data_IF_505378458387
#
_entry.id   IF_505378458387
#
_cell.length_a   1.000
_cell.length_b   1.000
_cell.length_c   1.000
_cell.angle_alpha   90.00
_cell.angle_beta   90.00
_cell.angle_gamma   90.00
#
_symmetry.space_group_name_H-M   'P 1'
#
loop_
_entity.id
_entity.type
_entity.pdbx_description
1 polymer ?
#
# COMPACT_ATOMS: atom_id res chain seq x y z
N UNK A 1 -59.00 -11.23 -25.34
CA UNK A 1 -57.55 -10.63 -24.63
C UNK A 1 -57.52 -11.69 -23.50
N UNK A 2 -56.36 -12.94 -24.10
CA UNK A 2 -55.97 -13.99 -22.86
C UNK A 2 -54.66 -13.58 -22.75
N UNK A 3 -54.30 -13.24 -21.27
CA UNK A 3 -52.92 -12.77 -21.15
C UNK A 3 -52.60 -14.80 -20.44
N UNK A 4 -51.74 -15.40 -21.14
CA UNK A 4 -51.10 -16.76 -20.77
C UNK A 4 -49.78 -15.70 -19.96
N UNK A 5 -49.91 -16.50 -18.70
CA UNK A 5 -49.20 -16.17 -17.88
C UNK A 5 -47.70 -17.98 -17.75
N UNK A 6 -46.81 -17.45 -18.91
CA UNK A 6 -45.51 -18.59 -18.90
C UNK A 6 -45.25 -18.52 -17.17
N UNK A 7 -45.47 -19.52 -16.44
CA UNK A 7 -44.40 -20.45 -15.23
C UNK A 7 -43.21 -20.89 -15.78
N UNK A 8 -42.41 -20.06 -15.56
CA UNK A 8 -40.89 -20.49 -15.36
C UNK A 8 -40.60 -21.68 -14.49
N UNK A 9 -40.99 -22.96 -14.56
CA UNK A 9 -40.42 -24.12 -13.51
C UNK A 9 -39.10 -24.55 -13.62
N UNK A 10 -38.32 -24.12 -12.93
CA UNK A 10 -36.76 -24.28 -12.61
C UNK A 10 -36.33 -25.25 -12.18
N UNK A 11 -35.39 -26.37 -13.05
CA UNK A 11 -35.10 -27.54 -12.04
C UNK A 11 -34.37 -27.34 -11.46
N UNK A 12 -34.52 -27.94 -10.04
CA UNK A 12 -33.55 -28.87 -8.88
C UNK A 12 -32.68 -28.97 -9.48
N UNK A 13 -31.38 -28.78 -9.45
CA UNK A 13 -29.69 -29.28 -9.33
C UNK A 13 -30.13 -30.73 -8.02
N UNK A 14 -29.77 -31.49 -8.23
CA UNK A 14 -28.80 -32.04 -6.91
C UNK A 14 -27.73 -31.61 -6.47
N UNK A 15 -27.54 -31.69 -5.02
CA UNK A 15 -26.78 -31.55 -4.11
C UNK A 15 -25.89 -32.41 -4.62
N UNK A 16 -24.41 -32.24 -5.06
CA UNK A 16 -24.06 -33.01 -5.00
C UNK A 16 -22.52 -32.63 -3.63
N UNK A 17 -22.47 -34.01 -3.00
CA UNK A 17 -22.05 -33.85 -1.70
C UNK A 17 -20.01 -33.81 -1.43
N UNK A 18 -19.67 -32.74 -1.43
CA UNK A 18 -19.04 -32.34 -1.14
C UNK A 18 -17.84 -32.36 0.04
N UNK A 19 -17.58 -33.75 0.11
CA UNK A 19 -16.88 -34.18 1.52
C UNK A 19 -15.43 -33.19 1.76
N UNK A 20 -15.78 -32.66 2.71
CA UNK A 20 -14.71 -31.69 3.49
C UNK A 20 -13.85 -32.31 4.21
N UNK A 21 -12.68 -32.92 3.83
CA UNK A 21 -12.01 -33.37 3.79
C UNK A 21 -11.30 -32.22 4.96
N UNK A 22 -11.30 -32.82 6.98
CA UNK A 22 -10.63 -32.05 7.76
C UNK A 22 -9.23 -32.26 8.00
N UNK A 23 -8.77 -31.91 7.24
CA UNK A 23 -6.97 -31.57 7.57
C UNK A 23 -7.08 -30.68 9.35
N UNK A 24 -7.16 -32.07 10.04
CA UNK A 24 -6.43 -31.83 11.05
C UNK A 24 -4.84 -31.10 11.33
N UNK A 25 -5.11 -29.78 11.61
CA UNK A 25 -3.24 -29.46 11.67
C UNK A 25 -3.12 -29.87 12.81
N UNK A 26 -2.26 -31.23 13.44
CA UNK A 26 -1.72 -31.58 14.48
C UNK A 26 -0.64 -30.79 15.04
N UNK A 27 -0.78 -30.36 15.82
CA UNK A 27 -0.02 -30.20 17.39
C UNK A 27 1.60 -30.62 17.11
N UNK A 28 2.46 -30.48 16.91
CA UNK A 28 3.62 -31.40 16.85
C UNK A 28 4.70 -30.59 17.91
N UNK A 29 5.00 -31.67 19.38
CA UNK A 29 5.62 -31.22 20.03
C UNK A 29 7.26 -31.26 19.47
N UNK A 30 7.95 -29.92 20.02
CA UNK A 30 8.79 -29.60 20.07
C UNK A 30 9.87 -30.65 20.37
N UNK A 31 10.70 -31.30 19.29
CA UNK A 31 12.28 -31.91 19.57
C UNK A 31 12.99 -31.30 18.93
N UNK A 32 14.12 -31.04 19.62
CA UNK A 32 15.49 -30.59 19.43
C UNK A 32 15.81 -30.91 18.35
N UNK A 33 16.74 -29.67 17.57
CA UNK A 33 17.15 -30.05 16.55
C UNK A 33 18.02 -31.05 16.02
N UNK A 34 17.74 -31.59 14.89
CA UNK A 34 18.52 -32.16 14.11
C UNK A 34 18.68 -31.44 12.64
N UNK A 35 20.17 -31.31 12.21
CA UNK A 35 20.56 -30.33 10.90
C UNK A 35 19.56 -30.93 9.75
N UNK A 36 18.88 -30.51 9.37
CA UNK A 36 18.24 -30.46 7.92
C UNK A 36 19.35 -30.29 7.12
N UNK A 37 20.07 -31.13 6.70
CA UNK A 37 20.91 -30.79 5.30
C UNK A 37 19.51 -30.16 4.23
N UNK A 38 19.36 -29.40 3.69
CA UNK A 38 18.72 -29.04 2.55
C UNK A 38 19.80 -29.37 1.02
N UNK A 39 19.43 -30.39 0.85
CA UNK A 39 19.74 -30.79 -0.62
C UNK A 39 19.03 -29.70 -1.75
N UNK A 40 19.64 -28.88 -2.82
CA UNK A 40 19.32 -28.45 -3.88
C UNK A 40 17.91 -27.44 -4.31
N UNK A 41 18.68 -26.12 -4.01
CA UNK A 41 17.52 -25.44 -4.99
C UNK A 41 15.99 -24.89 -4.05
N UNK A 42 16.46 -24.48 -2.82
CA UNK A 42 15.64 -23.05 -2.03
C UNK A 42 16.58 -21.64 -3.12
N UNK A 43 16.04 -21.42 -4.05
CA UNK A 43 16.59 -19.95 -3.87
C UNK A 43 15.53 -19.33 -2.94
N UNK A 44 16.09 -19.03 -1.78
CA UNK A 44 15.27 -18.18 -0.89
C UNK A 44 15.62 -16.98 -1.18
N UNK A 45 14.65 -16.21 -2.33
CA UNK A 45 15.15 -14.81 -2.53
C UNK A 45 14.77 -14.51 -1.21
N UNK A 46 15.70 -13.85 -0.41
CA UNK A 46 15.62 -12.84 0.78
C UNK A 46 15.14 -11.84 0.32
N UNK A 47 14.12 -11.54 0.15
CA UNK A 47 13.55 -10.27 0.16
C UNK A 47 13.51 -9.68 1.52
N UNK A 48 14.96 -9.15 1.54
CA UNK A 48 15.05 -8.26 2.62
C UNK A 48 14.21 -6.99 2.57
N UNK A 49 13.07 -7.17 3.29
CA UNK A 49 11.99 -5.99 2.73
C UNK A 49 12.92 -4.80 3.77
N UNK A 50 13.35 -3.62 3.38
CA UNK A 50 14.14 -2.58 3.45
C UNK A 50 12.84 -1.48 4.41
N UNK A 51 13.40 -1.56 5.64
CA UNK A 51 12.96 -0.87 6.71
C UNK A 51 12.11 0.38 6.00
N UNK A 52 10.56 0.27 6.81
CA UNK A 52 9.83 1.30 6.12
C UNK A 52 9.78 2.37 7.32
N UNK A 53 10.20 3.76 7.14
CA UNK A 53 9.86 4.92 7.39
C UNK A 53 8.77 5.59 7.56
N UNK A 54 8.54 6.38 8.40
CA UNK A 54 7.58 7.25 8.52
C UNK A 54 7.86 9.01 8.70
N UNK A 55 7.56 9.34 7.50
CA UNK A 55 8.03 10.81 7.29
C UNK A 55 6.38 11.57 6.91
N UNK A 56 6.63 12.57 7.51
CA UNK A 56 5.61 13.88 7.86
C UNK A 56 5.20 15.00 7.03
N UNK A 57 4.63 15.61 5.95
CA UNK A 57 4.49 16.60 4.80
C UNK A 57 3.88 17.91 6.09
N UNK A 58 4.88 19.06 6.40
CA UNK A 58 4.27 20.02 7.35
C UNK A 58 4.39 20.86 7.13
N UNK A 59 2.89 21.98 6.53
CA UNK A 59 2.99 22.79 6.28
C UNK A 59 1.57 23.72 7.11
N UNK A 60 1.07 22.72 8.26
CA UNK A 60 0.66 22.33 8.83
C UNK A 60 -0.07 20.78 8.60
N UNK A 61 -0.24 19.65 9.74
CA UNK A 61 -0.29 18.22 8.82
C UNK A 61 -1.36 18.62 7.20
N UNK A 62 -0.62 18.15 6.53
CA UNK A 62 -1.54 18.54 5.14
C UNK A 62 -2.57 16.98 4.86
N UNK A 63 -3.43 16.97 4.99
CA UNK A 63 -3.86 15.37 4.68
C UNK A 63 -4.47 15.23 3.50
N UNK A 64 -4.62 14.32 2.70
CA UNK A 64 -5.23 13.84 1.48
C UNK A 64 -4.10 14.13 0.42
N UNK A 65 -2.66 14.04 0.66
CA UNK A 65 -1.63 14.51 -0.68
C UNK A 65 -1.86 13.14 -0.96
N UNK A 66 -1.52 12.66 -2.29
CA UNK A 66 -0.91 11.14 -2.59
C UNK A 66 0.56 11.62 -2.96
N UNK A 67 0.96 10.47 -2.47
CA UNK A 67 2.58 9.95 -2.46
C UNK A 67 2.80 8.82 -3.25
N UNK A 68 3.85 8.86 -4.38
CA UNK A 68 4.77 7.63 -5.04
C UNK A 68 6.04 7.69 -4.13
N UNK A 69 6.93 6.97 -3.89
CA UNK A 69 8.26 6.49 -3.62
C UNK A 69 8.44 5.90 -4.49
N UNK A 70 9.95 6.09 -4.83
CA UNK A 70 10.93 5.07 -6.04
C UNK A 70 11.01 3.42 -5.44
N UNK A 71 10.73 3.39 -4.13
CA UNK A 71 10.65 1.99 -3.73
C UNK A 71 9.21 1.03 -4.59
N UNK A 72 8.16 1.57 -4.95
CA UNK A 72 6.98 1.42 -5.04
C UNK A 72 5.95 1.57 -3.81
N UNK A 73 6.33 2.74 -2.93
CA UNK A 73 5.01 2.54 -1.87
C UNK A 73 4.73 4.01 -2.35
N UNK A 74 3.23 3.46 -2.07
CA UNK A 74 2.35 4.75 -2.33
C UNK A 74 1.35 4.77 -1.65
N UNK A 75 0.66 6.24 -1.54
CA UNK A 75 -0.68 6.24 -0.52
C UNK A 75 -1.44 7.57 -0.61
N UNK A 76 -2.08 7.69 0.24
CA UNK A 76 -2.08 9.59 0.65
C UNK A 76 -1.77 9.59 2.09
N UNK A 77 -1.39 10.78 2.52
CA UNK A 77 -1.19 11.47 3.97
C UNK A 77 -2.52 11.34 4.69
N UNK A 78 -1.92 10.88 5.82
CA UNK A 78 -3.42 10.95 7.24
C UNK A 78 -3.30 12.26 7.48
N UNK A 79 -4.24 12.42 8.63
CA UNK A 79 -4.89 13.80 9.52
C UNK A 79 -3.32 14.14 10.06
N UNK A 80 -2.13 13.59 10.25
CA UNK A 80 -1.11 14.15 10.29
C UNK A 80 0.07 14.20 9.73
N UNK A 81 -0.53 14.52 8.33
CA UNK A 81 0.44 14.75 7.41
C UNK A 81 1.65 13.41 7.06
N UNK A 82 0.90 12.09 7.46
CA UNK A 82 2.25 11.18 7.38
C UNK A 82 1.97 10.62 6.54
N UNK A 83 3.30 10.22 5.80
CA UNK A 83 3.39 8.98 4.90
C UNK A 83 4.87 8.03 5.05
N UNK A 84 4.93 6.86 4.18
CA UNK A 84 5.55 5.79 4.32
C UNK A 84 6.76 5.97 3.28
N UNK A 85 8.07 5.83 3.61
CA UNK A 85 8.81 5.67 2.51
C UNK A 85 10.10 4.61 3.11
N UNK A 86 10.80 3.97 2.19
CA UNK A 86 12.24 3.86 2.68
C UNK A 86 13.83 4.87 2.57
N UNK A 87 14.71 3.84 3.46
CA UNK A 87 16.18 5.01 3.63
C UNK A 87 16.33 5.15 2.06
N UNK A 88 16.92 6.14 1.70
CA UNK A 88 17.10 6.44 0.15
C UNK A 88 15.76 6.88 -1.03
N UNK A 89 14.76 7.04 -0.71
CA UNK A 89 13.75 6.67 -1.32
C UNK A 89 13.66 8.24 -1.86
N UNK A 90 13.30 8.04 -3.17
CA UNK A 90 12.28 9.95 -3.68
C UNK A 90 11.05 9.71 -3.51
N UNK A 91 10.55 10.53 -3.55
CA UNK A 91 9.62 10.77 -3.19
C UNK A 91 8.46 11.41 -3.76
N UNK A 92 7.77 11.45 -4.80
CA UNK A 92 6.55 12.27 -5.36
C UNK A 92 5.20 12.62 -5.03
N UNK A 93 4.93 14.01 -4.93
CA UNK A 93 3.35 14.44 -4.28
C UNK A 93 2.65 14.99 -5.18
N UNK A 94 1.60 14.60 -5.05
CA UNK A 94 0.51 15.18 -5.97
C UNK A 94 -0.89 15.16 -4.96
N UNK A 95 -2.11 16.58 -5.59
CA UNK A 95 -3.32 16.96 -4.81
C UNK A 95 -3.93 16.87 -6.53
N UNK A 96 -4.95 15.53 -6.47
CA UNK A 96 -5.77 15.14 -7.74
C UNK A 96 -4.74 15.22 -9.07
N UNK A 97 -4.93 15.91 -10.00
CA UNK A 97 -4.17 15.88 -11.09
C UNK A 97 -3.07 17.27 -11.17
N UNK A 98 -2.78 17.80 -9.79
CA UNK A 98 -1.59 18.80 -9.83
C UNK A 98 -0.57 17.92 -9.39
N UNK A 99 0.52 17.79 -9.86
CA UNK A 99 1.81 17.74 -9.63
C UNK A 99 2.28 18.50 -8.86
N UNK A 100 3.18 18.14 -7.45
CA UNK A 100 3.35 19.49 -6.45
C UNK A 100 5.01 19.47 -6.84
N UNK A 101 5.54 17.94 -7.17
CA UNK A 101 6.87 18.03 -7.11
C UNK A 101 7.92 16.64 -6.54
N UNK A 102 9.03 16.09 -6.93
CA UNK A 102 9.71 15.11 -6.36
C UNK A 102 10.78 15.48 -5.70
N UNK A 103 11.08 14.86 -4.39
CA UNK A 103 11.89 14.97 -3.39
C UNK A 103 12.82 13.76 -2.80
N UNK A 104 13.98 13.88 -2.36
CA UNK A 104 14.30 12.83 -1.35
C UNK A 104 13.68 12.88 -0.20
N UNK A 105 13.40 11.70 0.03
CA UNK A 105 12.18 11.32 1.40
C UNK A 105 12.79 11.56 2.75
N UNK A 106 12.73 12.15 3.54
CA UNK A 106 13.09 12.36 4.37
C UNK A 106 11.62 12.21 5.47
N UNK A 107 12.13 12.28 7.30
CA UNK A 107 11.25 12.55 8.26
C UNK A 107 11.00 13.01 8.53
N UNK A 108 10.67 15.11 7.82
CA UNK A 108 10.05 15.74 7.75
C UNK A 108 10.27 16.97 6.11
N UNK A 109 9.38 17.12 5.50
CA UNK A 109 9.08 17.44 4.52
C UNK A 109 8.36 18.55 4.62
N UNK A 110 8.59 20.16 4.03
CA UNK A 110 7.96 21.15 3.36
C UNK A 110 7.45 20.93 2.09
N UNK A 111 6.29 22.04 1.59
CA UNK A 111 6.03 22.24 0.03
C UNK A 111 6.94 23.15 -0.46
N UNK A 112 7.83 24.02 0.59
CA UNK A 112 9.20 24.54 0.02
C UNK A 112 10.23 23.45 -1.05
N UNK A 113 10.50 22.46 0.16
CA UNK A 113 11.70 21.55 -0.35
C UNK A 113 11.17 20.55 -1.61
N UNK A 114 9.60 19.75 -0.88
CA UNK A 114 9.02 19.30 -2.26
C UNK A 114 8.86 20.08 -4.02
N UNK A 115 8.59 21.62 -3.72
CA UNK A 115 8.30 22.18 -5.00
C UNK A 115 9.30 23.06 -5.74
N UNK A 116 10.74 22.43 -4.86
CA UNK A 116 11.66 23.15 -5.22
C UNK A 116 11.57 25.01 -5.70
N UNK A 117 10.78 24.89 -4.21
CA UNK A 117 10.96 26.15 -4.17
C UNK A 117 12.16 27.60 -3.32
N UNK A 118 12.35 28.76 -3.71
CA UNK A 118 12.91 29.63 -3.12
C UNK A 118 12.78 29.85 -1.44
N UNK A 119 11.51 29.45 -1.03
CA UNK A 119 11.23 29.93 0.37
C UNK A 119 9.67 30.01 0.30
N UNK A 120 9.00 30.65 1.19
CA UNK A 120 7.93 30.53 1.29
C UNK A 120 6.78 31.76 0.55
N UNK A 121 7.97 32.62 -0.06
CA UNK A 121 7.16 33.89 -0.69
C UNK A 121 7.26 33.38 -2.62
N UNK A 122 7.24 32.21 -2.65
CA UNK A 122 7.61 31.92 -3.82
C UNK A 122 6.55 31.70 -4.39
N UNK A 123 5.81 31.96 -5.87
CA UNK A 123 4.42 32.03 -6.10
C UNK A 123 3.84 30.80 -6.19
N UNK A 124 4.83 29.56 -6.00
CA UNK A 124 4.38 27.99 -6.06
C UNK A 124 3.75 27.72 -5.08
N UNK A 125 4.56 28.00 -3.80
CA UNK A 125 3.91 27.98 -2.54
C UNK A 125 2.59 28.62 -2.43
N UNK A 126 2.70 29.64 -2.62
CA UNK A 126 1.35 30.76 -2.66
C UNK A 126 0.26 30.40 -3.05
N UNK A 127 0.40 29.41 -4.12
CA UNK A 127 -0.58 29.26 -4.90
C UNK A 127 -1.37 28.06 -4.31
N UNK A 128 -0.14 27.32 -4.06
CA UNK A 128 -0.60 25.99 -3.12
C UNK A 128 -1.43 26.11 -1.54
N UNK A 129 -1.34 27.23 -1.10
CA UNK A 129 -2.40 28.16 0.02
C UNK A 129 -3.16 28.70 -0.20
N UNK A 130 -3.75 28.93 -1.32
CA UNK A 130 -4.82 29.45 -1.56
C UNK A 130 -6.20 28.28 -1.98
#
# INVERSE_FOLDING_TARGET
>A
MSFRIRLFLKPLLPILLLTQILHSCGVVPEEPVSSVTCIANCSSTTSTSAAENTGVFVDSAVAGVTYTTSSGLSGTTNSSGEFSYRSGDTASFSIGDVDLGTVTASAVLTPVEVMGASGTADPKVINLAR
#
